data_IF_532536746910
#
_entry.id   IF_532536746910
#
_cell.length_a   1.000
_cell.length_b   1.000
_cell.length_c   1.000
_cell.angle_alpha   90.00
_cell.angle_beta   90.00
_cell.angle_gamma   90.00
#
_symmetry.space_group_name_H-M   'P 1'
#
loop_
_entity.id
_entity.type
_entity.pdbx_description
1 polymer ?
#
# COMPACT_ATOMS: atom_id res chain seq x y z
N UNK A 1 -8.21 7.12 24.39
CA UNK A 1 -8.03 8.29 24.73
C UNK A 1 -6.98 8.25 25.78
N UNK A 2 -6.04 9.44 25.55
CA UNK A 2 -5.62 9.90 26.92
C UNK A 2 -5.76 9.36 27.85
N UNK A 3 -6.02 8.57 28.90
CA UNK A 3 -6.32 8.55 29.96
C UNK A 3 -5.34 9.01 31.17
N UNK A 4 -5.32 10.02 31.15
CA UNK A 4 -4.71 10.52 32.27
C UNK A 4 -4.15 9.69 33.38
N UNK A 5 -2.74 9.29 33.87
CA UNK A 5 -2.71 8.63 34.99
C UNK A 5 -3.28 8.80 35.93
N UNK A 6 -3.79 10.41 36.00
CA UNK A 6 -4.57 10.89 37.64
C UNK A 6 -5.50 11.63 36.86
N UNK A 7 -6.13 12.12 37.73
CA UNK A 7 -7.50 13.14 37.63
C UNK A 7 -6.77 14.62 37.23
N UNK A 8 -5.50 14.93 38.43
CA UNK A 8 -4.83 16.25 38.35
C UNK A 8 -4.18 16.04 37.20
N UNK A 9 -4.00 15.82 36.31
CA UNK A 9 -3.51 16.33 34.56
C UNK A 9 -4.78 16.68 33.89
N UNK A 10 -6.07 16.12 34.21
CA UNK A 10 -7.44 16.67 33.24
C UNK A 10 -7.61 18.02 34.11
N UNK A 11 -7.70 18.56 35.18
CA UNK A 11 -7.68 19.63 36.22
C UNK A 11 -6.78 20.61 35.70
N UNK A 12 -5.39 20.22 35.77
CA UNK A 12 -4.00 20.96 35.07
C UNK A 12 -4.27 21.62 33.75
N UNK A 13 -4.78 21.00 32.68
CA UNK A 13 -4.70 21.31 31.48
C UNK A 13 -6.11 22.29 31.05
N UNK A 14 -7.48 21.92 31.96
CA UNK A 14 -8.77 22.92 32.13
C UNK A 14 -8.37 23.99 32.64
N UNK A 15 -7.02 23.90 33.68
CA UNK A 15 -6.79 25.06 34.40
C UNK A 15 -6.18 26.43 33.42
N UNK A 16 -5.13 25.61 32.66
CA UNK A 16 -4.03 26.11 31.69
C UNK A 16 -5.48 26.79 30.70
N UNK A 17 -5.89 25.65 29.98
CA UNK A 17 -6.78 26.43 28.75
C UNK A 17 -8.10 27.61 29.36
N UNK A 18 -8.54 27.53 30.59
CA UNK A 18 -9.49 28.32 31.09
C UNK A 18 -8.25 30.05 31.14
N UNK A 19 -7.39 29.88 31.98
CA UNK A 19 -6.12 30.77 31.75
C UNK A 19 -6.10 31.48 30.43
N UNK A 20 -5.55 30.99 29.49
CA UNK A 20 -5.35 31.40 28.45
C UNK A 20 -6.12 32.07 27.56
N UNK A 21 -7.74 31.61 27.70
CA UNK A 21 -8.98 32.13 27.05
C UNK A 21 -8.78 33.46 27.81
N UNK A 22 -8.90 33.34 29.22
CA UNK A 22 -8.42 34.68 30.37
C UNK A 22 -8.02 35.51 29.49
N UNK A 23 -6.36 35.49 29.79
CA UNK A 23 -5.87 36.48 29.43
C UNK A 23 -5.89 36.75 27.43
N UNK A 24 -6.56 35.83 27.04
CA UNK A 24 -6.56 36.47 25.47
C UNK A 24 -7.79 37.75 25.57
N UNK A 25 -8.60 37.51 26.42
CA UNK A 25 -9.81 38.41 26.75
C UNK A 25 -9.49 39.99 27.48
N UNK A 26 -8.28 39.36 28.05
CA UNK A 26 -7.47 40.70 29.24
C UNK A 26 -6.61 40.93 27.93
N UNK A 27 -6.01 40.51 27.25
CA UNK A 27 -4.89 41.28 26.33
C UNK A 27 -5.95 42.20 25.05
N UNK A 28 -6.97 41.63 24.37
CA UNK A 28 -7.80 42.55 23.32
C UNK A 28 -8.72 43.63 24.28
N UNK A 29 -9.47 43.28 25.29
CA UNK A 29 -10.13 44.44 26.19
C UNK A 29 -8.85 45.79 26.73
N UNK A 30 -7.98 45.04 26.92
CA UNK A 30 -7.04 46.22 27.55
C UNK A 30 -6.37 47.00 26.67
N UNK A 31 -6.54 46.84 25.01
CA UNK A 31 -5.99 47.33 23.59
C UNK A 31 -7.12 47.80 22.65
N UNK A 32 -7.93 47.83 23.67
CA UNK A 32 -9.57 48.15 22.90
C UNK A 32 -9.66 50.05 22.91
N UNK A 33 -8.93 50.76 22.06
CA UNK A 33 -8.68 51.93 21.81
C UNK A 33 -9.66 52.66 21.30
N UNK A 34 -10.78 54.04 21.59
CA UNK A 34 -11.42 54.38 20.68
C UNK A 34 -10.63 55.37 19.73
N UNK A 35 -11.24 55.12 18.50
CA UNK A 35 -10.39 56.07 17.34
C UNK A 35 -10.70 57.63 17.79
N UNK A 36 -9.79 58.37 18.16
CA UNK A 36 -9.83 60.21 18.33
C UNK A 36 -10.18 60.49 17.11
N UNK A 37 -11.16 61.47 16.61
CA UNK A 37 -11.08 62.26 15.28
C UNK A 37 -9.70 63.32 15.03
N UNK A 38 -9.44 63.24 13.97
CA UNK A 38 -8.54 64.30 13.50
C UNK A 38 -6.83 63.40 12.76
N UNK A 39 -5.67 64.03 12.64
CA UNK A 39 -4.98 63.18 11.87
C UNK A 39 -4.23 62.41 13.39
N UNK A 40 -3.78 60.93 12.95
CA UNK A 40 -3.29 60.04 13.74
C UNK A 40 -1.80 60.25 13.77
N UNK A 41 -1.36 60.37 15.64
CA UNK A 41 -0.09 60.59 16.35
C UNK A 41 0.56 59.78 15.97
N UNK A 42 2.02 60.02 15.85
CA UNK A 42 3.00 59.00 15.44
C UNK A 42 3.57 58.76 17.31
N UNK A 43 4.34 57.33 17.32
CA UNK A 43 4.69 57.15 18.38
C UNK A 43 5.92 57.88 18.44
N UNK A 44 6.22 58.52 20.00
CA UNK A 44 7.57 59.69 19.92
C UNK A 44 9.34 59.35 19.83
N UNK A 45 9.03 58.07 19.05
CA UNK A 45 10.12 57.14 18.81
C UNK A 45 10.50 57.09 17.26
N UNK A 46 11.20 58.09 16.44
CA UNK A 46 11.88 57.03 15.10
C UNK A 46 13.02 55.94 14.88
N UNK A 47 12.42 55.01 14.42
CA UNK A 47 14.13 54.48 14.07
C UNK A 47 14.23 54.18 12.77
N UNK A 48 15.62 54.20 12.40
CA UNK A 48 16.38 53.95 11.19
C UNK A 48 15.89 55.65 10.80
N UNK A 49 16.62 56.68 11.12
CA UNK A 49 16.02 58.24 10.32
C UNK A 49 14.66 58.28 10.20
N UNK A 50 14.15 57.57 9.90
CA UNK A 50 12.79 57.49 9.06
C UNK A 50 11.55 56.82 9.69
N UNK A 51 11.50 55.72 10.05
CA UNK A 51 10.60 54.94 10.20
C UNK A 51 10.47 55.09 11.54
N UNK A 52 8.50 55.63 11.42
CA UNK A 52 7.74 55.92 12.66
C UNK A 52 6.41 54.97 12.70
N UNK A 53 6.22 54.99 14.24
CA UNK A 53 5.37 54.25 14.50
C UNK A 53 3.73 54.77 14.28
N UNK A 54 2.68 54.40 13.40
CA UNK A 54 1.29 55.23 13.97
C UNK A 54 0.50 54.33 15.36
N UNK A 55 0.15 54.78 16.32
CA UNK A 55 -1.08 55.19 17.00
C UNK A 55 -2.24 54.86 16.64
N UNK A 56 -2.37 54.16 15.85
CA UNK A 56 -3.96 53.28 15.11
C UNK A 56 -4.33 52.70 16.33
N UNK A 57 -6.46 52.91 16.69
CA UNK A 57 -6.74 51.90 17.11
C UNK A 57 -6.79 50.94 16.26
N UNK A 58 -7.04 49.89 17.17
CA UNK A 58 -7.89 48.57 16.03
C UNK A 58 -8.67 48.85 15.46
N UNK A 59 -8.53 47.64 13.84
CA UNK A 59 -9.48 48.06 13.35
C UNK A 59 -10.99 47.34 14.30
N UNK A 60 -12.05 48.23 13.92
CA UNK A 60 -13.31 47.22 14.30
C UNK A 60 -13.50 46.14 13.79
N UNK A 61 -13.31 45.78 12.35
CA UNK A 61 -13.89 43.93 11.98
C UNK A 61 -12.90 43.37 12.74
N UNK A 62 -11.45 43.49 12.77
CA UNK A 62 -10.40 43.13 12.93
C UNK A 62 -10.76 42.66 14.91
N UNK A 63 -11.16 43.49 15.48
CA UNK A 63 -11.73 43.42 17.06
C UNK A 63 -12.86 42.38 17.28
N UNK A 64 -13.72 42.13 15.93
CA UNK A 64 -15.32 41.38 15.95
C UNK A 64 -14.12 40.19 15.58
N UNK A 65 -13.76 39.83 14.47
CA UNK A 65 -12.61 39.25 14.61
C UNK A 65 -12.55 38.07 15.29
N UNK A 66 -11.72 38.74 15.95
CA UNK A 66 -10.85 38.44 17.49
C UNK A 66 -12.33 37.53 18.13
N UNK A 67 -12.92 38.56 18.48
CA UNK A 67 -14.04 37.93 19.70
C UNK A 67 -14.55 36.72 19.08
N UNK A 68 -14.67 36.59 17.62
CA UNK A 68 -15.27 35.43 17.47
C UNK A 68 -14.60 34.00 17.59
N UNK A 69 -13.65 34.04 17.00
CA UNK A 69 -12.43 33.43 17.41
C UNK A 69 -12.57 33.06 18.45
N UNK A 70 -12.10 33.61 19.97
CA UNK A 70 -12.93 33.16 21.37
C UNK A 70 -13.63 32.53 21.91
N UNK A 71 -15.03 33.66 20.96
CA UNK A 71 -16.52 32.19 21.38
C UNK A 71 -16.39 31.07 20.78
N UNK A 72 -16.08 31.21 19.38
CA UNK A 72 -15.59 29.84 18.34
C UNK A 72 -15.37 28.99 19.20
N UNK A 73 -13.70 29.02 19.80
CA UNK A 73 -13.01 28.29 20.77
C UNK A 73 -13.32 27.75 21.55
N UNK A 74 -14.42 28.26 22.55
CA UNK A 74 -15.30 27.95 23.72
C UNK A 74 -16.27 27.35 23.32
N UNK A 75 -16.81 27.83 22.52
CA UNK A 75 -18.22 26.54 21.91
C UNK A 75 -17.52 25.36 21.70
N UNK A 76 -16.35 25.94 20.61
CA UNK A 76 -15.35 23.88 19.98
C UNK A 76 -15.38 23.01 21.13
N UNK A 77 -14.54 23.68 22.11
CA UNK A 77 -14.40 23.05 23.63
C UNK A 77 -15.38 22.41 24.39
N UNK A 78 -16.60 23.11 24.01
CA UNK A 78 -17.78 22.38 24.90
C UNK A 78 -18.07 21.27 24.31
N UNK A 79 -18.30 21.31 22.61
CA UNK A 79 -18.51 20.29 22.03
C UNK A 79 -17.85 18.93 21.92
N UNK A 80 -16.83 19.56 21.18
CA UNK A 80 -15.25 18.37 21.18
C UNK A 80 -14.62 18.00 22.28
N UNK A 81 -14.30 16.65 22.59
CA UNK A 81 -12.61 16.83 23.85
C UNK A 81 -11.79 17.47 23.23
N UNK A 82 -11.23 18.21 24.68
CA UNK A 82 -9.93 19.56 24.33
C UNK A 82 -10.21 19.87 25.68
N UNK A 83 -11.51 20.22 26.70
CA UNK A 83 -11.47 20.91 27.69
C UNK A 83 -11.54 19.70 28.95
N UNK A 84 -10.95 19.10 29.27
CA UNK A 84 -10.77 17.97 30.17
C UNK A 84 -11.50 16.38 29.27
N UNK A 85 -12.26 15.68 30.38
CA UNK A 85 -12.45 14.39 29.75
C UNK A 85 -14.24 14.19 29.71
N UNK A 86 -14.70 15.14 28.78
CA UNK A 86 -15.76 15.26 28.22
C UNK A 86 -16.23 14.91 26.63
N UNK A 87 -17.50 14.75 25.90
CA UNK A 87 -17.78 14.70 24.59
C UNK A 87 -16.51 13.77 24.30
N UNK A 88 -15.89 12.28 24.89
CA UNK A 88 -14.94 11.68 24.42
C UNK A 88 -15.37 10.57 22.84
N UNK A 89 -17.00 11.23 23.00
CA UNK A 89 -18.38 10.20 21.48
C UNK A 89 -17.81 11.00 20.57
N UNK A 90 -17.00 12.25 20.60
CA UNK A 90 -16.81 13.76 19.44
C UNK A 90 -15.46 13.31 18.80
N UNK A 91 -14.89 12.66 19.33
CA UNK A 91 -13.08 12.42 19.19
C UNK A 91 -13.22 11.81 17.83
N UNK A 92 -11.88 11.51 16.78
CA UNK A 92 -11.55 10.84 15.72
C UNK A 92 -11.79 9.42 15.72
N UNK A 93 -11.72 8.96 16.99
CA UNK A 93 -11.72 7.30 17.10
C UNK A 93 -13.27 6.98 16.87
N UNK A 94 -14.22 7.84 17.72
CA UNK A 94 -15.58 7.40 17.40
C UNK A 94 -16.03 7.91 16.09
N UNK A 95 -15.63 8.69 15.54
CA UNK A 95 -16.08 9.36 14.22
C UNK A 95 -15.78 8.55 12.97
N UNK A 96 -14.15 7.45 13.41
CA UNK A 96 -13.83 6.63 12.29
C UNK A 96 -14.64 5.45 12.64
N UNK A 97 -14.75 5.04 14.25
CA UNK A 97 -15.88 3.52 14.16
C UNK A 97 -17.04 3.60 13.73
N UNK A 98 -17.72 4.90 13.74
CA UNK A 98 -19.34 5.57 13.04
C UNK A 98 -19.25 4.87 11.64
N UNK A 99 -18.01 5.92 10.83
CA UNK A 99 -18.06 5.30 9.45
C UNK A 99 -17.67 4.20 9.19
N UNK A 100 -16.85 3.20 9.61
CA UNK A 100 -16.63 1.87 9.36
C UNK A 100 -18.05 0.95 10.05
N UNK A 101 -18.39 1.34 10.47
CA UNK A 101 -19.88 0.38 11.03
C UNK A 101 -20.72 1.02 9.83
N UNK A 102 -21.02 2.15 9.20
CA UNK A 102 -21.95 2.74 8.50
C UNK A 102 -21.40 1.90 7.09
N UNK A 103 -19.92 2.12 6.85
CA UNK A 103 -19.98 1.08 5.43
C UNK A 103 -19.85 -0.39 5.66
N UNK A 104 -19.72 -0.86 6.64
CA UNK A 104 -20.21 -2.41 6.92
C UNK A 104 -21.48 -2.41 6.82
N UNK A 105 -22.39 -1.72 7.03
CA UNK A 105 -23.94 -1.97 7.19
C UNK A 105 -24.08 -1.86 5.72
N UNK A 106 -23.33 -1.02 4.96
CA UNK A 106 -24.04 -0.55 3.24
C UNK A 106 -23.08 -1.81 2.55
N UNK A 107 -21.95 -1.90 2.80
CA UNK A 107 -21.27 -2.75 2.10
C UNK A 107 -20.72 -3.95 2.22
N UNK A 108 -21.10 -4.44 3.65
CA UNK A 108 -20.63 -5.72 4.00
C UNK A 108 -21.79 -6.95 3.37
N UNK A 109 -22.99 -6.66 3.10
CA UNK A 109 -23.93 -7.38 2.62
C UNK A 109 -23.42 -7.77 1.19
N UNK A 110 -23.00 -6.62 0.66
CA UNK A 110 -22.41 -6.89 -0.83
C UNK A 110 -20.73 -7.96 -0.95
N UNK A 111 -20.16 -7.75 -0.18
CA UNK A 111 -19.05 -8.63 0.34
C UNK A 111 -19.77 -10.17 0.60
N UNK A 112 -20.49 -9.72 1.32
CA UNK A 112 -20.87 -11.59 1.84
C UNK A 112 -21.31 -12.45 1.09
N UNK A 113 -22.22 -11.64 0.12
CA UNK A 113 -23.06 -12.60 -1.52
C UNK A 113 -21.79 -13.10 -2.33
N UNK A 114 -20.94 -12.45 -2.19
CA UNK A 114 -19.65 -12.66 -3.09
C UNK A 114 -18.96 -13.95 -2.67
N UNK A 115 -18.77 -13.52 -1.32
CA UNK A 115 -17.78 -14.51 -0.22
C UNK A 115 -18.19 -15.94 -0.31
N UNK A 116 -19.87 -16.13 -0.52
CA UNK A 116 -20.29 -17.12 -0.47
C UNK A 116 -20.59 -17.72 -1.64
N UNK A 117 -20.27 -17.10 -2.92
CA UNK A 117 -20.06 -17.72 -4.25
C UNK A 117 -18.77 -18.62 -4.71
N UNK A 118 -19.03 -19.54 -5.77
CA UNK A 118 -18.40 -19.99 -5.94
C UNK A 118 -17.20 -19.23 -6.45
N UNK A 119 -16.03 -19.21 -7.00
CA UNK A 119 -14.40 -18.03 -7.45
C UNK A 119 -15.13 -18.01 -9.18
N UNK A 120 -15.46 -19.27 -9.86
CA UNK A 120 -15.72 -18.86 -10.88
C UNK A 120 -17.12 -18.15 -11.42
N UNK A 121 -18.27 -18.21 -10.35
CA UNK A 121 -19.77 -17.71 -10.62
C UNK A 121 -18.91 -16.09 -10.26
N UNK A 122 -18.11 -15.85 -9.57
CA UNK A 122 -17.51 -14.50 -8.95
C UNK A 122 -16.61 -13.62 -9.96
N UNK A 123 -16.23 -14.81 -10.89
CA UNK A 123 -15.33 -14.09 -11.93
C UNK A 123 -15.92 -13.89 -13.49
N UNK A 124 -17.39 -14.21 -13.43
CA UNK A 124 -17.70 -14.28 -14.39
C UNK A 124 -19.06 -13.23 -14.31
N UNK A 125 -19.19 -12.64 -12.69
CA UNK A 125 -20.07 -11.17 -12.96
C UNK A 125 -19.31 -10.18 -12.91
N UNK A 126 -19.90 -9.36 -13.81
CA UNK A 126 -19.20 -7.74 -14.30
C UNK A 126 -19.00 -6.99 -13.45
N UNK A 127 -20.11 -7.02 -12.11
CA UNK A 127 -19.82 -6.27 -10.97
C UNK A 127 -18.84 -6.68 -9.83
N UNK A 128 -18.47 -7.90 -9.64
CA UNK A 128 -17.68 -8.03 -9.12
C UNK A 128 -16.09 -8.08 -10.12
N UNK A 129 -15.99 -8.21 -11.14
CA UNK A 129 -15.06 -7.90 -11.92
C UNK A 129 -14.69 -6.39 -11.89
N UNK A 130 -15.74 -5.44 -11.69
CA UNK A 130 -15.40 -4.04 -11.61
C UNK A 130 -14.50 -3.91 -10.26
N UNK A 131 -15.26 -4.45 -9.23
CA UNK A 131 -14.86 -4.19 -8.05
C UNK A 131 -13.19 -4.40 -7.71
N UNK A 132 -13.14 -6.11 -8.25
CA UNK A 132 -11.82 -6.61 -8.43
C UNK A 132 -10.84 -5.76 -8.56
N UNK A 133 -11.55 -5.56 -10.43
CA UNK A 133 -10.13 -4.34 -10.75
C UNK A 133 -9.56 -3.07 -9.97
N UNK A 134 -10.74 -3.07 -9.68
CA UNK A 134 -10.80 -1.12 -8.66
C UNK A 134 -9.21 -1.67 -7.61
N UNK A 135 -9.73 -2.71 -6.96
CA UNK A 135 -9.06 -3.56 -5.80
C UNK A 135 -7.89 -3.58 -6.45
N UNK A 136 -7.32 -4.53 -7.17
CA UNK A 136 -6.10 -4.89 -8.12
C UNK A 136 -5.21 -3.74 -8.49
N UNK A 137 -6.01 -2.36 -8.85
CA UNK A 137 -5.09 -1.10 -9.46
C UNK A 137 -4.99 -0.91 -8.23
N UNK A 138 -5.15 -0.81 -6.30
CA UNK A 138 -4.77 -0.50 -5.56
C UNK A 138 -3.75 -1.03 -4.86
N UNK A 139 -4.04 -2.25 -5.34
CA UNK A 139 -2.81 -3.12 -3.85
C UNK A 139 -1.98 -4.50 -5.18
N UNK A 140 -2.08 -4.34 -6.56
CA UNK A 140 -1.64 -5.62 -6.67
C UNK A 140 -0.49 -4.87 -8.49
N UNK A 141 -1.05 -3.88 -8.32
CA UNK A 141 -0.80 -2.94 -9.77
C UNK A 141 0.42 -2.56 -9.65
N UNK A 142 1.14 -2.15 -8.54
CA UNK A 142 2.38 -1.58 -8.38
C UNK A 142 3.48 -2.37 -8.15
N UNK A 143 3.19 -3.93 -8.51
CA UNK A 143 3.76 -5.21 -8.52
C UNK A 143 3.38 -5.46 -10.00
N UNK A 144 2.48 -6.30 -10.38
CA UNK A 144 1.91 -7.19 -11.45
C UNK A 144 1.69 -5.94 -12.77
N UNK A 145 1.74 -4.51 -12.40
CA UNK A 145 1.51 -3.84 -13.72
C UNK A 145 0.13 -3.34 -13.75
N UNK A 146 -0.48 -2.47 -14.17
CA UNK A 146 -1.56 -2.10 -14.66
C UNK A 146 -2.88 -2.65 -15.17
N UNK A 147 -1.97 -3.58 -16.27
CA UNK A 147 -2.45 -3.89 -17.22
C UNK A 147 -2.78 -6.13 -16.72
N UNK A 148 -1.96 -5.63 -15.24
CA UNK A 148 -1.50 -7.06 -14.95
C UNK A 148 -0.67 -8.36 -15.42
N UNK A 149 0.17 -7.72 -16.73
CA UNK A 149 1.43 -7.83 -17.24
C UNK A 149 2.16 -8.59 -17.10
N UNK A 150 2.87 -7.84 -15.20
CA UNK A 150 3.82 -8.28 -14.33
C UNK A 150 5.24 -7.34 -14.73
N UNK A 151 6.13 -7.23 -14.92
CA UNK A 151 7.47 -6.85 -14.73
C UNK A 151 8.63 -7.95 -14.64
N UNK A 152 9.87 -7.08 -14.90
CA UNK A 152 11.36 -7.98 -14.72
C UNK A 152 10.73 -8.29 -12.82
N UNK A 153 10.93 -9.60 -12.61
CA UNK A 153 10.90 -10.32 -11.56
C UNK A 153 9.17 -10.25 -11.02
N UNK A 154 8.25 -9.90 -11.67
CA UNK A 154 7.14 -9.93 -10.95
C UNK A 154 6.40 -10.77 -12.28
N UNK A 155 5.34 -11.81 -11.70
CA UNK A 155 4.65 -12.76 -13.06
C UNK A 155 3.64 -11.95 -14.05
N UNK A 156 3.25 -12.06 -15.05
CA UNK A 156 2.28 -12.06 -16.06
C UNK A 156 1.32 -12.84 -15.15
N UNK A 157 -0.03 -12.20 -14.74
CA UNK A 157 -1.29 -12.75 -14.21
C UNK A 157 -2.36 -13.01 -15.43
N UNK A 158 -2.15 -12.49 -16.86
CA UNK A 158 -2.98 -12.54 -17.52
C UNK A 158 -2.65 -13.70 -18.85
N UNK A 159 -1.53 -14.30 -18.79
CA UNK A 159 -1.46 -15.77 -19.32
C UNK A 159 -1.42 -16.73 -18.68
N UNK A 160 -1.19 -17.91 -19.71
CA UNK A 160 -1.45 -19.38 -19.14
C UNK A 160 -0.43 -19.96 -17.81
N UNK A 161 0.25 -19.01 -17.78
CA UNK A 161 1.33 -19.63 -17.24
C UNK A 161 1.60 -19.47 -16.10
N UNK A 162 1.32 -20.44 -15.01
CA UNK A 162 1.22 -20.48 -13.53
C UNK A 162 2.35 -21.30 -12.77
N UNK A 163 3.19 -20.18 -12.22
CA UNK A 163 4.16 -20.98 -11.48
C UNK A 163 3.87 -21.65 -9.83
N UNK A 164 2.96 -21.10 -9.61
CA UNK A 164 2.24 -22.22 -8.01
C UNK A 164 0.73 -23.33 -8.59
N UNK A 165 0.59 -23.11 -9.96
CA UNK A 165 -0.41 -23.64 -10.39
C UNK A 165 -1.95 -22.30 -10.37
N UNK A 166 -2.79 -23.18 -11.18
CA UNK A 166 -3.45 -22.15 -12.42
C UNK A 166 -4.86 -22.21 -11.53
N UNK A 167 -5.25 -23.17 -10.86
CA UNK A 167 -6.42 -23.50 -10.71
C UNK A 167 -7.26 -23.18 -9.53
N UNK A 168 -8.32 -21.96 -9.28
CA UNK A 168 -8.88 -21.19 -8.44
C UNK A 168 -8.65 -21.44 -7.24
N UNK A 169 -8.81 -22.11 -6.59
CA UNK A 169 -7.89 -22.08 -4.87
C UNK A 169 -6.53 -22.02 -4.84
N UNK A 170 -5.99 -22.19 -6.02
CA UNK A 170 -4.56 -22.17 -6.00
C UNK A 170 -4.12 -20.70 -5.97
N UNK A 171 -4.82 -19.90 -6.77
CA UNK A 171 -4.62 -18.54 -6.86
C UNK A 171 -5.06 -18.22 -5.47
N UNK A 172 -6.82 -18.28 -5.19
CA UNK A 172 -7.10 -17.89 -3.72
C UNK A 172 -6.15 -18.29 -2.52
N UNK A 173 -5.15 -19.18 -2.77
CA UNK A 173 -4.17 -19.39 -1.60
C UNK A 173 -2.59 -18.55 -1.69
N UNK A 174 -2.38 -18.35 -3.03
CA UNK A 174 -1.52 -17.47 -3.18
C UNK A 174 -1.46 -16.10 -2.63
N UNK A 175 -3.06 -15.80 -3.09
CA UNK A 175 -2.89 -14.06 -2.42
C UNK A 175 -3.19 -14.30 -0.70
N UNK A 176 -3.88 -15.49 -0.53
CA UNK A 176 -4.40 -15.69 1.33
C UNK A 176 -3.02 -15.76 1.94
N UNK A 177 -2.01 -16.63 1.36
CA UNK A 177 -0.88 -17.28 2.40
C UNK A 177 0.05 -16.32 2.11
N UNK A 178 0.53 -15.83 1.09
CA UNK A 178 1.79 -15.35 -0.51
C UNK A 178 2.57 -16.95 -0.61
N UNK A 179 3.31 -16.30 -1.64
CA UNK A 179 4.02 -17.23 -1.97
C UNK A 179 5.66 -16.85 -1.56
N UNK A 180 6.86 -17.48 -1.81
CA UNK A 180 8.09 -17.54 -1.47
C UNK A 180 9.15 -18.94 -2.62
N UNK A 181 9.02 -18.41 -3.46
CA UNK A 181 9.73 -18.86 -4.30
C UNK A 181 11.54 -19.35 -4.18
N UNK A 182 12.42 -19.84 -4.34
CA UNK A 182 13.40 -19.80 -3.74
C UNK A 182 14.29 -20.86 -4.93
N UNK A 183 15.35 -20.37 -5.84
CA UNK A 183 16.46 -20.80 -6.45
C UNK A 183 17.36 -20.35 -5.90
N UNK A 184 18.04 -21.46 -5.38
CA UNK A 184 19.80 -21.43 -4.96
C UNK A 184 20.74 -21.27 -6.08
N UNK A 185 21.54 -20.42 -4.99
CA UNK A 185 23.02 -20.45 -5.96
C UNK A 185 23.52 -21.31 -6.23
N UNK A 186 24.07 -21.70 -7.58
CA UNK A 186 24.55 -22.71 -8.00
C UNK A 186 26.28 -22.34 -8.22
N UNK A 187 26.35 -20.82 -8.78
CA UNK A 187 27.90 -20.56 -8.83
C UNK A 187 29.02 -21.38 -8.61
N UNK A 188 29.41 -21.02 -7.66
CA UNK A 188 30.26 -21.90 -6.68
C UNK A 188 30.21 -23.32 -6.74
N UNK A 189 29.67 -24.04 -7.10
CA UNK A 189 29.15 -25.50 -7.22
C UNK A 189 29.49 -25.94 -8.49
N UNK A 190 29.18 -24.80 -9.71
CA UNK A 190 29.49 -25.33 -11.07
C UNK A 190 30.33 -24.72 -11.84
N UNK A 191 31.15 -23.49 -11.33
CA UNK A 191 32.00 -22.53 -11.42
C UNK A 191 31.56 -21.92 -13.14
N UNK A 192 32.63 -21.11 -13.57
CA UNK A 192 31.93 -20.22 -14.30
C UNK A 192 31.60 -21.09 -15.89
N UNK A 193 32.15 -22.23 -16.26
CA UNK A 193 32.25 -23.07 -17.34
C UNK A 193 30.81 -23.71 -16.58
N UNK A 194 30.36 -24.53 -16.53
CA UNK A 194 29.30 -25.31 -16.03
C UNK A 194 27.87 -24.36 -15.33
N UNK A 195 28.21 -23.36 -15.56
CA UNK A 195 26.87 -22.33 -15.47
C UNK A 195 26.39 -21.66 -16.40
N UNK A 196 27.69 -21.30 -17.56
CA UNK A 196 27.75 -21.43 -19.08
C UNK A 196 26.78 -22.37 -19.65
N UNK A 197 27.25 -23.26 -19.72
CA UNK A 197 26.83 -24.80 -20.59
C UNK A 197 25.15 -25.03 -19.85
N UNK A 198 24.71 -25.54 -18.31
CA UNK A 198 23.77 -25.15 -17.88
C UNK A 198 22.71 -24.03 -18.48
N UNK A 199 23.38 -22.78 -18.82
CA UNK A 199 22.57 -21.85 -19.53
C UNK A 199 21.77 -22.19 -20.97
N UNK A 200 22.92 -22.78 -21.65
CA UNK A 200 22.38 -22.98 -22.98
C UNK A 200 21.77 -23.97 -22.95
N UNK A 201 21.77 -24.81 -22.33
CA UNK A 201 21.09 -25.94 -22.28
C UNK A 201 19.46 -25.70 -21.66
N UNK A 202 19.15 -25.13 -20.71
CA UNK A 202 18.21 -24.28 -20.49
C UNK A 202 17.57 -23.23 -21.58
N UNK A 203 18.19 -22.61 -22.41
CA UNK A 203 18.09 -21.90 -23.70
C UNK A 203 17.29 -22.61 -24.85
N UNK A 204 17.62 -24.44 -24.72
CA UNK A 204 17.90 -25.44 -25.76
C UNK A 204 16.23 -25.57 -25.35
N UNK A 205 15.62 -25.85 -24.10
CA UNK A 205 14.50 -26.14 -23.96
C UNK A 205 13.11 -25.29 -24.20
N UNK A 206 13.02 -24.13 -24.22
CA UNK A 206 12.70 -23.33 -25.14
C UNK A 206 12.93 -23.08 -26.40
N UNK A 207 13.45 -23.95 -27.10
CA UNK A 207 13.98 -23.14 -28.55
C UNK A 207 14.56 -22.23 -28.89
N UNK A 208 15.05 -21.54 -28.04
CA UNK A 208 16.11 -20.32 -28.04
C UNK A 208 17.13 -20.91 -29.07
N UNK A 209 18.22 -19.53 -29.15
CA UNK A 209 19.14 -19.99 -30.19
C UNK A 209 20.32 -19.94 -28.97
N UNK A 210 21.23 -21.15 -28.88
CA UNK A 210 22.02 -21.24 -27.95
C UNK A 210 23.24 -21.46 -28.71
N UNK A 211 24.47 -21.96 -27.39
CA UNK A 211 25.19 -23.17 -28.48
C UNK A 211 25.28 -24.78 -27.99
N UNK A 212 25.44 -25.59 -29.16
CA UNK A 212 25.19 -26.90 -29.10
C UNK A 212 26.20 -27.48 -28.36
N UNK A 213 27.40 -27.30 -27.92
CA UNK A 213 28.60 -28.15 -27.52
C UNK A 213 28.01 -27.87 -26.17
N UNK A 214 27.55 -26.44 -26.08
CA UNK A 214 27.50 -26.06 -24.29
C UNK A 214 26.60 -27.03 -23.85
N UNK A 215 25.10 -26.90 -24.72
CA UNK A 215 23.95 -27.29 -24.18
C UNK A 215 23.77 -28.79 -24.10
N UNK A 216 24.54 -29.69 -24.82
CA UNK A 216 25.06 -30.94 -24.52
C UNK A 216 25.87 -31.17 -23.10
N UNK A 217 26.79 -30.66 -22.72
CA UNK A 217 27.63 -30.56 -21.44
C UNK A 217 26.51 -29.97 -20.35
N UNK A 218 25.70 -29.02 -20.23
CA UNK A 218 25.10 -28.65 -19.50
C UNK A 218 23.38 -29.80 -19.76
N UNK A 219 23.13 -30.20 -20.26
CA UNK A 219 22.38 -31.81 -19.52
C UNK A 219 22.28 -32.40 -18.69
N UNK A 220 24.07 -32.91 -18.87
CA UNK A 220 24.55 -33.20 -17.10
C UNK A 220 24.18 -32.95 -16.14
N UNK A 221 24.57 -31.30 -16.14
CA UNK A 221 24.49 -30.56 -14.99
C UNK A 221 23.33 -30.31 -14.83
N UNK A 222 22.03 -29.93 -15.56
CA UNK A 222 20.96 -30.13 -15.61
C UNK A 222 20.18 -31.41 -14.87
N UNK A 223 20.59 -32.94 -15.09
CA UNK A 223 20.07 -33.82 -14.86
C UNK A 223 21.19 -33.78 -13.35
N UNK A 224 22.19 -33.50 -12.85
CA UNK A 224 22.25 -33.53 -11.57
C UNK A 224 21.95 -32.62 -10.28
N UNK A 225 21.26 -31.35 -10.60
CA UNK A 225 20.91 -30.25 -9.96
C UNK A 225 19.78 -29.47 -10.22
N UNK A 226 19.42 -30.12 -11.42
CA UNK A 226 17.78 -28.76 -11.75
C UNK A 226 16.74 -29.87 -11.66
N UNK A 227 16.77 -31.01 -12.12
CA UNK A 227 15.82 -31.74 -11.93
C UNK A 227 15.53 -32.03 -10.77
N UNK A 228 15.44 -32.10 -9.85
CA UNK A 228 14.72 -32.45 -8.63
C UNK A 228 13.40 -31.18 -8.09
N UNK A 229 14.36 -29.71 -8.95
CA UNK A 229 13.30 -28.58 -8.54
C UNK A 229 12.27 -28.69 -9.63
N UNK A 230 12.90 -28.73 -11.07
CA UNK A 230 12.47 -28.18 -12.66
C UNK A 230 11.87 -29.22 -13.15
N UNK A 231 11.81 -30.82 -13.30
CA UNK A 231 11.69 -31.55 -13.54
C UNK A 231 12.74 -31.99 -14.51
N UNK A 232 12.67 -33.38 -14.88
CA UNK A 232 13.26 -33.81 -15.46
C UNK A 232 13.42 -33.25 -17.40
N UNK A 233 12.41 -32.79 -18.00
CA UNK A 233 12.13 -32.28 -18.91
C UNK A 233 11.98 -30.89 -18.83
N UNK A 234 12.24 -30.08 -17.36
CA UNK A 234 12.47 -28.50 -17.55
C UNK A 234 10.65 -28.21 -17.08
N UNK A 235 9.67 -28.70 -16.77
CA UNK A 235 8.55 -28.24 -16.83
C UNK A 235 8.07 -28.07 -15.80
N UNK A 236 9.11 -27.65 -14.93
CA UNK A 236 8.34 -27.12 -13.55
C UNK A 236 8.20 -27.87 -12.41
N UNK A 237 8.09 -27.35 -11.16
CA UNK A 237 7.19 -28.27 -10.10
C UNK A 237 6.48 -26.42 -9.19
N UNK A 238 5.20 -26.49 -9.25
CA UNK A 238 3.97 -25.58 -8.69
C UNK A 238 4.17 -26.16 -7.54
N UNK A 239 4.37 -27.39 -6.83
CA UNK A 239 4.66 -27.17 -5.31
C UNK A 239 5.59 -26.59 -4.73
N UNK A 240 6.54 -26.41 -5.42
CA UNK A 240 7.93 -25.42 -4.86
C UNK A 240 8.19 -23.89 -5.60
N UNK A 241 6.74 -23.47 -6.63
CA UNK A 241 6.88 -22.35 -7.50
C UNK A 241 8.24 -22.60 -8.56
N UNK A 242 8.74 -23.61 -8.46
CA UNK A 242 9.82 -24.07 -9.89
C UNK A 242 9.11 -23.79 -11.02
N UNK A 243 9.63 -22.49 -11.85
CA UNK A 243 9.56 -22.32 -12.95
C UNK A 243 9.43 -23.33 -13.81
N UNK A 244 8.50 -23.33 -15.42
CA UNK A 244 8.43 -23.80 -16.50
C UNK A 244 9.63 -23.50 -17.19
N UNK A 245 10.64 -24.29 -17.08
CA UNK A 245 11.76 -23.66 -18.06
C UNK A 245 11.77 -24.13 -19.69
N UNK A 246 11.00 -24.42 -20.46
CA UNK A 246 9.97 -25.13 -21.95
C UNK A 246 9.31 -23.87 -22.74
N UNK A 247 8.69 -23.26 -21.78
CA UNK A 247 7.68 -22.38 -22.01
C UNK A 247 8.23 -20.77 -22.63
N UNK A 248 7.85 -19.67 -22.85
CA UNK A 248 7.98 -18.29 -23.18
C UNK A 248 7.88 -17.69 -22.37
N UNK A 249 7.80 -17.68 -21.05
CA UNK A 249 6.84 -17.21 -19.83
C UNK A 249 8.11 -16.81 -19.13
N UNK A 250 9.19 -15.62 -19.13
CA UNK A 250 10.34 -15.45 -18.64
C UNK A 250 10.66 -14.34 -17.24
N UNK A 251 10.42 -14.31 -16.21
CA UNK A 251 10.08 -13.84 -14.81
C UNK A 251 11.46 -12.91 -15.10
N UNK A 252 12.64 -13.66 -15.61
CA UNK A 252 13.72 -12.39 -15.47
C UNK A 252 13.95 -11.98 -16.54
N UNK A 253 13.45 -12.98 -18.33
CA UNK A 253 14.01 -12.74 -19.09
C UNK A 253 15.23 -14.05 -19.43
N UNK A 254 15.20 -14.32 -20.95
CA UNK A 254 15.26 -15.86 -21.72
C UNK A 254 17.08 -15.41 -22.39
N UNK A 255 17.51 -14.38 -21.86
CA UNK A 255 19.33 -14.21 -22.79
C UNK A 255 19.99 -15.21 -21.45
N UNK A 256 20.78 -15.26 -22.29
CA UNK A 256 21.75 -16.06 -21.90
C UNK A 256 22.38 -15.38 -20.40
N UNK A 257 22.92 -14.23 -20.64
CA UNK A 257 23.19 -13.48 -19.65
C UNK A 257 22.93 -13.42 -18.19
N UNK A 258 21.19 -13.52 -18.28
CA UNK A 258 20.37 -13.53 -17.41
C UNK A 258 19.81 -14.88 -16.85
N UNK A 259 20.36 -15.83 -17.46
CA UNK A 259 20.13 -17.31 -17.10
C UNK A 259 21.18 -17.55 -16.27
N UNK A 260 22.79 -17.21 -16.69
CA UNK A 260 23.81 -17.13 -16.33
C UNK A 260 23.36 -16.48 -14.70
N UNK A 261 23.46 -15.41 -15.08
CA UNK A 261 23.01 -14.69 -13.17
C UNK A 261 21.92 -15.20 -12.57
N UNK A 262 21.24 -15.49 -13.09
CA UNK A 262 19.88 -16.39 -12.15
C UNK A 262 20.65 -17.94 -11.57
N UNK A 263 21.24 -18.58 -12.61
CA UNK A 263 21.71 -19.65 -11.86
C UNK A 263 23.12 -19.14 -11.00
N UNK A 264 24.13 -18.43 -11.22
CA UNK A 264 25.42 -17.77 -10.47
C UNK A 264 24.49 -17.22 -9.15
N UNK A 265 23.54 -16.55 -8.85
CA UNK A 265 23.55 -15.72 -7.92
C UNK A 265 22.13 -16.50 -6.27
N UNK A 266 21.27 -16.98 -7.81
CA UNK A 266 20.23 -18.08 -7.39
C UNK A 266 18.96 -16.47 -7.36
N UNK A 267 18.02 -16.76 -7.24
CA UNK A 267 16.42 -16.01 -6.97
C UNK A 267 15.79 -15.90 -5.95
N UNK A 268 15.28 -15.05 -5.41
CA UNK A 268 14.24 -15.37 -4.22
C UNK A 268 13.56 -14.22 -4.42
N UNK A 269 11.83 -14.93 -4.70
CA UNK A 269 11.02 -14.25 -5.16
C UNK A 269 9.50 -14.17 -4.13
N UNK A 270 9.21 -13.07 -3.63
CA UNK A 270 7.87 -13.42 -2.75
C UNK A 270 6.71 -12.33 -3.68
N UNK A 271 5.91 -13.28 -3.08
CA UNK A 271 4.21 -12.68 -3.10
C UNK A 271 3.88 -12.69 -1.69
N UNK A 272 3.70 -11.00 -1.58
CA UNK A 272 3.16 -11.25 0.09
C UNK A 272 1.82 -11.46 0.79
N UNK A 273 1.45 -12.02 1.71
CA UNK A 273 0.23 -12.78 2.47
C UNK A 273 -0.57 -11.71 2.52
N UNK A 274 -1.76 -11.43 2.01
CA UNK A 274 -3.05 -10.32 1.77
C UNK A 274 -3.80 -10.59 2.93
N UNK A 275 -4.15 -11.38 3.69
CA UNK A 275 -5.61 -11.96 4.48
C UNK A 275 -5.66 -11.33 5.73
N UNK A 276 -4.50 -10.91 6.19
CA UNK A 276 -4.57 -10.00 7.36
C UNK A 276 -5.01 -8.93 7.09
N UNK A 277 -4.45 -8.21 5.84
CA UNK A 277 -4.78 -6.79 5.38
C UNK A 277 -5.62 -6.59 4.71
N UNK A 278 -6.32 -7.71 3.84
CA UNK A 278 -7.43 -6.96 3.10
C UNK A 278 -9.01 -8.08 3.85
N UNK A 279 -9.03 -9.30 4.59
CA UNK A 279 -9.53 -10.69 4.88
C UNK A 279 -10.22 -10.89 3.96
N UNK A 280 -10.99 -12.28 4.41
CA UNK A 280 -11.19 -13.47 2.90
C UNK A 280 -12.31 -12.63 2.07
N UNK A 281 -13.29 -11.94 2.12
CA UNK A 281 -13.92 -11.68 0.88
C UNK A 281 -13.40 -10.62 -0.39
N UNK A 282 -12.56 -10.37 0.27
CA UNK A 282 -11.71 -9.07 -0.68
C UNK A 282 -10.43 -9.68 -1.17
N UNK A 283 -9.82 -10.55 -0.37
CA UNK A 283 -9.07 -11.52 -1.21
C UNK A 283 -10.33 -12.85 -2.04
N UNK A 284 -10.89 -13.12 -2.08
CA UNK A 284 -12.01 -13.70 -2.64
C UNK A 284 -12.16 -13.35 -4.08
N UNK A 285 -12.82 -11.55 -4.11
CA UNK A 285 -12.73 -10.86 -5.55
C UNK A 285 -11.37 -10.83 -6.09
N UNK A 286 -10.63 -10.70 -5.08
CA UNK A 286 -9.53 -10.43 -6.09
C UNK A 286 -8.92 -11.71 -6.74
N UNK A 287 -8.91 -12.65 -6.21
CA UNK A 287 -8.33 -14.17 -6.79
C UNK A 287 -9.67 -14.26 -8.08
N UNK A 288 -10.65 -13.83 -7.86
CA UNK A 288 -11.98 -14.23 -8.91
C UNK A 288 -11.73 -12.64 -10.05
N UNK A 289 -11.35 -12.12 -9.50
CA UNK A 289 -10.44 -10.75 -10.83
C UNK A 289 -9.25 -11.24 -11.52
N UNK A 290 -8.54 -12.19 -10.75
CA UNK A 290 -7.14 -12.61 -11.42
C UNK A 290 -7.17 -13.89 -12.10
N UNK A 291 -8.83 -14.94 -11.96
CA UNK A 291 -8.93 -15.60 -12.79
C UNK A 291 -9.77 -15.25 -14.31
N UNK A 292 -10.31 -14.04 -14.00
CA UNK A 292 -11.06 -13.60 -15.08
C UNK A 292 -10.04 -13.40 -16.21
N UNK A 293 -8.47 -12.71 -16.06
CA UNK A 293 -7.62 -11.85 -16.68
C UNK A 293 -7.34 -13.12 -17.52
N UNK A 294 -7.27 -14.43 -17.15
CA UNK A 294 -6.42 -15.41 -18.30
C UNK A 294 -7.40 -15.96 -19.43
N UNK A 295 -8.72 -15.43 -19.05
CA UNK A 295 -10.18 -16.43 -19.60
C UNK A 295 -10.42 -15.23 -21.02
N UNK A 296 -10.13 -13.72 -20.70
CA UNK A 296 -10.44 -12.64 -21.58
C UNK A 296 -9.56 -12.83 -23.14
N UNK A 297 -8.14 -13.61 -22.98
CA UNK A 297 -7.94 -13.70 -23.69
C UNK A 297 -7.54 -14.82 -24.82
N UNK A 298 -8.91 -15.63 -25.07
CA UNK A 298 -9.24 -16.84 -25.19
C UNK A 298 -10.17 -16.33 -26.12
#
# INVERSE_FOLDING_TARGET
>A
MADFISGFWNMYVMGLVALSILFCVFVLVSNMTKREPGEVKLHGHVWDETLAEYNNPLPRWWLYLFWITIVFGIVYLVIYPGFGNRNADRGEHSQYYAEMKAADEKYGPIFAKYQDMDLMAVAADPEANAMGKRMFLTYCAQCHGSAAQGAKGFPNLTDDEWNWGGEPDTIKTTIVGGRMGVMPAFGAALGGEGVKDVANYVRSLSNLAHDSLRAQRGKEVFDTNCVACHGADGTGNPMLGAVNLTNKSWLYGSSEATIIETVTNGRQNQMPAFQEFLGDAKVHLLAAYVLSLSKEQK
#
